data_IF_064115513653
#
_entry.id   IF_064115513653
#
_cell.length_a   1.000
_cell.length_b   1.000
_cell.length_c   1.000
_cell.angle_alpha   90.00
_cell.angle_beta   90.00
_cell.angle_gamma   90.00
#
_symmetry.space_group_name_H-M   'P 1'
#
loop_
_entity.id
_entity.type
_entity.pdbx_description
1 polymer ?
#
# COMPACT_ATOMS: atom_id res chain seq x y z
N UNK A 1 20.18 -23.97 2.73
CA UNK A 1 18.59 -24.55 2.13
C UNK A 1 17.83 -24.48 3.43
N UNK A 2 17.94 -24.73 4.51
CA UNK A 2 17.29 -24.54 5.55
C UNK A 2 17.06 -22.86 6.14
N UNK A 3 18.14 -22.47 6.08
CA UNK A 3 18.33 -20.63 6.94
C UNK A 3 17.98 -19.79 5.16
N UNK A 4 18.14 -19.87 4.40
CA UNK A 4 17.74 -19.26 3.25
C UNK A 4 16.23 -19.33 3.29
N UNK A 5 15.35 -20.55 3.77
CA UNK A 5 13.90 -20.08 3.47
C UNK A 5 13.25 -19.23 4.98
N UNK A 6 14.46 -19.02 5.48
CA UNK A 6 14.17 -18.01 6.61
C UNK A 6 14.46 -16.30 6.99
N UNK A 7 15.27 -16.02 5.59
CA UNK A 7 16.14 -15.00 5.23
C UNK A 7 15.07 -14.31 3.98
N UNK A 8 14.33 -15.18 3.83
CA UNK A 8 12.96 -14.65 3.16
C UNK A 8 11.73 -14.55 3.84
N UNK A 9 11.92 -14.71 5.02
CA UNK A 9 10.85 -14.66 6.10
C UNK A 9 10.85 -13.18 5.83
N UNK A 10 10.44 -12.09 5.11
CA UNK A 10 8.71 -11.37 5.03
C UNK A 10 10.15 -10.27 6.29
N UNK A 11 10.11 -9.56 5.20
CA UNK A 11 10.51 -7.98 5.91
C UNK A 11 9.17 -7.40 6.86
N UNK A 12 10.02 -6.88 7.92
CA UNK A 12 8.37 -6.37 9.37
C UNK A 12 7.38 -5.98 8.67
N UNK A 13 7.00 -5.66 6.99
CA UNK A 13 6.05 -4.86 6.56
C UNK A 13 5.14 -5.61 5.52
N UNK A 14 5.68 -6.82 5.15
CA UNK A 14 4.90 -7.97 4.44
C UNK A 14 4.88 -9.20 5.94
N UNK A 15 4.07 -10.14 5.75
CA UNK A 15 3.23 -11.17 6.32
C UNK A 15 2.60 -11.80 5.07
N UNK A 16 3.13 -13.08 5.02
CA UNK A 16 2.13 -14.38 4.72
C UNK A 16 1.65 -15.58 5.49
N UNK A 17 0.50 -15.41 5.35
CA UNK A 17 -0.05 -16.57 6.67
C UNK A 17 -0.73 -17.38 5.50
N UNK A 18 -0.47 -18.95 5.96
CA UNK A 18 -1.10 -19.79 5.06
C UNK A 18 -2.28 -20.10 5.86
N UNK A 19 -3.51 -20.61 5.49
CA UNK A 19 -4.75 -21.76 6.13
C UNK A 19 -4.86 -22.29 5.48
N UNK A 20 -5.73 -23.71 5.29
CA UNK A 20 -6.39 -24.90 4.99
C UNK A 20 -7.01 -23.98 3.53
N UNK A 21 -8.20 -23.16 3.74
CA UNK A 21 -8.76 -22.69 2.43
C UNK A 21 -8.24 -21.79 2.34
N UNK A 22 -7.53 -20.69 2.67
CA UNK A 22 -7.12 -19.63 1.46
C UNK A 22 -5.67 -18.89 1.80
N UNK A 23 -5.01 -18.16 1.24
CA UNK A 23 -3.32 -17.54 1.53
C UNK A 23 -3.77 -16.20 2.17
N UNK A 24 -3.35 -15.72 2.87
CA UNK A 24 -3.89 -13.65 4.04
C UNK A 24 -2.14 -13.32 3.93
N UNK A 25 -2.21 -12.52 2.80
CA UNK A 25 -0.82 -11.70 2.78
C UNK A 25 -1.00 -10.28 3.23
N UNK A 26 -0.52 -10.02 4.62
CA UNK A 26 -0.28 -8.76 5.13
C UNK A 26 0.04 -7.88 4.80
N UNK A 27 -0.04 -6.64 4.81
CA UNK A 27 1.30 -5.61 4.26
C UNK A 27 1.04 -4.20 5.29
N UNK A 28 2.27 -4.00 6.12
CA UNK A 28 1.65 -2.63 6.41
C UNK A 28 2.12 -1.47 5.45
N UNK A 29 1.33 -0.37 6.17
CA UNK A 29 2.02 1.05 5.18
C UNK A 29 3.52 1.95 6.00
N UNK A 30 3.61 1.41 6.81
CA UNK A 30 4.22 2.06 7.71
C UNK A 30 6.20 2.08 6.69
N UNK A 31 6.17 3.01 6.51
CA UNK A 31 7.67 3.20 5.59
C UNK A 31 8.46 4.04 6.85
N UNK A 32 10.00 4.12 6.54
CA UNK A 32 10.97 4.90 7.63
C UNK A 32 10.59 6.86 7.38
N UNK A 33 9.93 6.86 6.26
CA UNK A 33 9.14 8.04 6.14
C UNK A 33 8.25 8.72 6.89
N UNK A 34 7.52 8.02 7.51
CA UNK A 34 6.09 8.16 8.32
C UNK A 34 6.49 8.81 9.35
N UNK A 35 7.28 7.97 10.41
CA UNK A 35 7.68 9.57 11.66
C UNK A 35 8.22 10.92 11.21
N UNK A 36 8.92 10.83 9.79
CA UNK A 36 9.14 12.25 9.10
C UNK A 36 8.08 13.09 9.10
N UNK A 37 7.24 12.98 8.71
CA UNK A 37 5.83 13.32 7.99
C UNK A 37 4.67 13.29 9.47
N UNK A 38 4.67 12.78 10.27
CA UNK A 38 4.28 12.68 11.65
C UNK A 38 4.56 13.97 12.27
N UNK A 39 5.95 14.23 12.09
CA UNK A 39 6.90 15.76 13.02
C UNK A 39 6.27 16.55 12.24
N UNK A 40 6.34 16.78 10.95
CA UNK A 40 6.12 17.81 10.18
C UNK A 40 4.57 17.91 9.95
N UNK A 41 3.66 17.25 9.92
CA UNK A 41 2.07 17.29 10.31
C UNK A 41 1.79 17.70 11.71
N UNK A 42 2.12 17.33 13.25
CA UNK A 42 2.42 18.09 14.31
C UNK A 42 2.76 19.29 14.43
N UNK A 43 3.74 19.89 13.90
CA UNK A 43 4.19 21.11 13.61
C UNK A 43 3.42 21.93 12.60
N UNK A 44 3.02 21.74 11.57
CA UNK A 44 1.83 22.15 10.70
C UNK A 44 0.29 22.74 11.40
N UNK A 45 0.03 21.65 11.75
CA UNK A 45 -1.22 21.72 12.23
C UNK A 45 -0.83 22.73 14.00
N UNK A 46 0.33 22.75 14.71
CA UNK A 46 0.67 23.87 15.94
C UNK A 46 0.75 25.35 15.16
N UNK A 47 1.23 25.58 14.03
CA UNK A 47 1.45 26.51 13.69
C UNK A 47 -0.12 27.16 13.21
N UNK A 48 -0.81 26.40 12.76
CA UNK A 48 -2.47 26.87 12.59
C UNK A 48 -2.85 27.16 13.88
N UNK A 49 -3.02 26.37 14.84
CA UNK A 49 -3.76 26.67 16.17
C UNK A 49 -2.82 27.81 16.17
N UNK A 50 -1.71 28.01 16.78
CA UNK A 50 -1.21 29.60 17.19
C UNK A 50 -1.45 30.50 16.26
N UNK A 51 -1.82 30.74 14.89
CA UNK A 51 -2.15 31.54 13.88
C UNK A 51 -3.99 31.55 14.19
N UNK A 52 -4.50 31.02 14.20
CA UNK A 52 -5.93 31.98 15.22
C UNK A 52 -6.06 31.25 16.43
N UNK A 53 -4.89 31.12 17.02
CA UNK A 53 -5.13 32.24 18.69
C UNK A 53 -4.52 33.51 19.18
N UNK A 54 -3.72 34.14 17.99
CA UNK A 54 -3.48 35.43 17.75
C UNK A 54 -4.21 36.31 17.01
N UNK A 55 -5.38 35.68 16.37
CA UNK A 55 -6.67 36.48 15.97
C UNK A 55 -7.20 37.45 17.24
N UNK A 56 -7.30 38.60 16.62
CA UNK A 56 -8.81 39.28 17.49
C UNK A 56 -9.64 40.14 16.68
N UNK A 57 -10.65 40.85 17.59
CA UNK A 57 -11.63 41.28 16.80
C UNK A 57 -11.35 42.37 15.66
N UNK A 58 -10.52 43.16 15.49
CA UNK A 58 -10.13 43.81 14.89
C UNK A 58 -8.91 43.19 13.56
N UNK A 59 -8.92 42.03 12.99
CA UNK A 59 -8.23 40.87 12.03
C UNK A 59 -9.38 40.89 11.31
N UNK A 60 -8.44 41.64 9.92
CA UNK A 60 -8.72 41.24 8.41
C UNK A 60 -9.65 40.18 8.09
N UNK A 61 -10.51 40.04 7.84
CA UNK A 61 -11.55 38.71 7.25
C UNK A 61 -10.75 37.73 6.06
N UNK A 62 -9.72 38.23 5.20
CA UNK A 62 -8.91 37.68 4.69
C UNK A 62 -7.74 36.95 5.64
N UNK A 63 -7.28 37.48 6.75
CA UNK A 63 -6.57 36.70 7.67
C UNK A 63 -7.21 35.68 8.40
N UNK A 64 -8.40 35.75 8.34
CA UNK A 64 -8.71 34.44 9.25
C UNK A 64 -9.31 33.77 7.94
N UNK A 65 -9.75 34.41 6.66
CA UNK A 65 -10.02 33.16 6.16
C UNK A 65 -9.10 32.03 4.94
N UNK A 66 -7.55 32.68 4.83
CA UNK A 66 -6.60 32.27 4.19
C UNK A 66 -6.02 30.92 4.44
N UNK A 67 -6.01 30.89 5.72
CA UNK A 67 -5.78 29.38 6.56
C UNK A 67 -6.85 28.45 6.17
N UNK A 68 -8.00 28.62 6.32
CA UNK A 68 -9.07 27.68 6.06
C UNK A 68 -8.72 26.32 5.16
N UNK A 69 -8.29 26.42 4.01
CA UNK A 69 -7.60 25.49 2.89
C UNK A 69 -6.22 24.60 3.86
N UNK A 70 -5.94 26.05 4.36
CA UNK A 70 -4.46 24.95 4.93
C UNK A 70 -4.47 23.91 6.45
N UNK A 71 -5.93 24.51 6.87
CA UNK A 71 -6.75 23.66 7.84
C UNK A 71 -7.51 22.15 7.54
N UNK A 72 -8.00 22.73 6.36
CA UNK A 72 -8.30 21.35 5.42
C UNK A 72 -7.19 20.67 5.14
N UNK A 73 -5.84 20.95 4.72
CA UNK A 73 -4.43 20.04 4.44
C UNK A 73 -4.15 19.49 5.71
N UNK A 74 -4.36 20.02 6.57
CA UNK A 74 -3.43 19.76 7.88
C UNK A 74 -4.35 18.71 8.64
N UNK A 75 -5.73 18.91 8.32
CA UNK A 75 -6.53 17.66 9.01
C UNK A 75 -6.70 16.43 8.00
N UNK A 76 -6.60 16.63 6.28
CA UNK A 76 -6.15 15.56 5.49
C UNK A 76 -5.01 14.85 6.15
N UNK A 77 -4.20 15.56 6.07
CA UNK A 77 -2.45 15.30 6.46
C UNK A 77 -2.18 14.54 7.54
N UNK A 78 -3.22 15.20 8.34
CA UNK A 78 -2.74 14.08 10.23
C UNK A 78 -4.68 12.76 9.76
N UNK A 79 -4.87 12.65 8.88
CA UNK A 79 -5.77 11.66 8.63
C UNK A 79 -4.55 10.10 7.86
N UNK A 80 -4.09 11.37 7.05
CA UNK A 80 -3.28 10.20 6.03
C UNK A 80 -1.79 9.97 6.91
N UNK A 81 -1.48 10.22 8.06
CA UNK A 81 -0.47 10.18 8.37
C UNK A 81 -0.83 8.99 9.56
N UNK A 82 -2.07 9.07 10.27
CA UNK A 82 -3.16 8.18 11.39
C UNK A 82 -2.95 6.50 10.50
N UNK A 83 -3.40 6.83 9.32
CA UNK A 83 -3.72 5.55 8.11
C UNK A 83 -2.50 5.30 7.91
N UNK A 84 -1.00 5.81 7.20
CA UNK A 84 0.23 4.97 7.14
C UNK A 84 0.59 4.25 8.65
N UNK A 85 0.10 4.72 9.55
CA UNK A 85 1.03 4.19 10.85
C UNK A 85 -0.25 2.94 11.13
N UNK A 86 -1.09 2.79 11.18
CA UNK A 86 -2.41 2.15 11.82
C UNK A 86 -2.71 1.04 10.79
N UNK A 87 -3.16 1.35 9.50
CA UNK A 87 -3.33 0.50 7.89
C UNK A 87 -2.02 -0.23 7.78
N UNK A 88 -3.19 -1.51 7.45
CA UNK A 88 -2.65 -3.01 6.68
C UNK A 88 -3.58 -2.78 5.72
N UNK A 89 -3.06 -3.30 4.92
CA UNK A 89 -3.31 -4.07 3.65
C UNK A 89 -3.77 -5.41 3.41
N UNK A 90 -4.46 -6.36 3.83
CA UNK A 90 -5.03 -7.50 4.38
C UNK A 90 -5.09 -7.90 2.72
N UNK A 91 -4.44 -9.20 2.07
CA UNK A 91 -4.69 -9.63 0.48
C UNK A 91 -5.36 -10.93 0.69
N UNK A 92 -6.70 -11.48 1.21
CA UNK A 92 -6.59 -12.95 0.89
C UNK A 92 -7.14 -13.74 -0.17
N UNK A 93 -6.51 -14.47 -0.52
CA UNK A 93 -6.61 -15.51 -1.67
C UNK A 93 -6.97 -17.12 -1.27
N UNK A 94 -8.25 -16.63 -1.72
CA UNK A 94 -9.22 -18.00 -1.40
C UNK A 94 -9.59 -18.35 -3.08
N UNK A 95 -9.86 -19.67 -2.76
CA UNK A 95 -10.10 -20.73 -4.35
C UNK A 95 -11.24 -19.85 -5.10
N UNK A 96 -12.23 -19.00 -4.72
CA UNK A 96 -13.65 -18.74 -5.19
C UNK A 96 -13.08 -17.55 -5.78
N UNK A 97 -12.27 -16.21 -5.02
CA UNK A 97 -12.10 -15.14 -5.02
C UNK A 97 -11.11 -14.55 -4.19
N UNK A 98 -10.42 -13.10 -4.68
CA UNK A 98 -9.06 -12.81 -3.92
C UNK A 98 -9.80 -11.18 -3.62
N UNK A 99 -9.83 -11.20 -2.08
CA UNK A 99 -10.17 -9.90 -1.60
C UNK A 99 -9.00 -8.82 -0.95
N UNK A 100 -9.24 -7.51 -1.19
CA UNK A 100 -8.09 -6.66 -0.58
C UNK A 100 -8.97 -5.96 -0.06
N UNK A 101 -7.91 -5.57 1.69
CA UNK A 101 -9.19 -4.68 2.46
C UNK A 101 -8.02 -3.55 3.11
N UNK A 102 -8.10 -2.60 3.58
CA UNK A 102 -7.29 -1.79 4.24
C UNK A 102 -8.47 -1.55 5.46
N UNK A 103 -7.79 -1.78 6.67
CA UNK A 103 -8.07 -2.07 8.24
C UNK A 103 -6.70 -1.49 9.13
N UNK A 104 -7.21 -0.51 10.12
CA UNK A 104 -8.48 -0.57 10.73
C UNK A 104 -9.03 1.04 10.17
N UNK A 105 -8.57 1.74 9.92
CA UNK A 105 -8.95 3.14 9.22
C UNK A 105 -9.55 3.02 7.95
N UNK A 106 -10.49 3.40 7.35
CA UNK A 106 -11.14 3.39 5.83
C UNK A 106 -9.99 4.12 4.93
N UNK A 107 -10.21 3.43 4.05
CA UNK A 107 -9.23 3.74 2.83
C UNK A 107 -9.90 3.36 1.46
N UNK A 108 -9.87 4.28 0.49
CA UNK A 108 -10.05 3.76 -0.60
C UNK A 108 -9.15 2.45 -1.62
N UNK A 109 -9.43 1.63 -2.13
CA UNK A 109 -9.06 0.36 -2.63
C UNK A 109 -9.43 -0.96 -2.38
N UNK A 110 -10.12 -0.91 -1.16
CA UNK A 110 -10.82 -2.69 -1.20
C UNK A 110 -11.48 -2.86 -2.16
N UNK A 111 -11.63 -4.36 -2.55
CA UNK A 111 -11.71 -4.86 -3.45
C UNK A 111 -11.88 -6.45 -3.66
N UNK A 112 -12.97 -6.84 -4.72
CA UNK A 112 -12.90 -8.41 -4.53
C UNK A 112 -12.77 -8.94 -6.14
N UNK A 113 -11.85 -9.70 -6.20
CA UNK A 113 -11.71 -10.40 -7.61
C UNK A 113 -12.27 -11.39 -7.60
N UNK A 114 -13.18 -12.05 -8.56
CA UNK A 114 -13.40 -13.45 -8.72
C UNK A 114 -12.54 -14.12 -9.32
N UNK A 115 -11.99 -15.43 -9.23
CA UNK A 115 -10.64 -16.40 -9.78
C UNK A 115 -11.01 -16.46 -11.44
N UNK A 116 -12.35 -17.00 -11.28
CA UNK A 116 -12.71 -17.27 -12.28
C UNK A 116 -12.51 -15.89 -13.56
N UNK A 117 -12.30 -14.53 -13.38
CA UNK A 117 -12.34 -13.55 -14.02
C UNK A 117 -10.83 -13.13 -14.16
N UNK A 118 -9.80 -13.81 -13.33
CA UNK A 118 -8.68 -13.89 -13.96
C UNK A 118 -7.97 -14.53 -15.19
N UNK A 119 -7.44 -13.91 -15.93
CA UNK A 119 -6.74 -14.26 -17.00
C UNK A 119 -5.19 -14.75 -16.64
N UNK A 120 -4.50 -14.05 -16.10
CA UNK A 120 -3.05 -14.18 -15.77
C UNK A 120 -2.90 -13.36 -14.36
N UNK A 121 -2.10 -13.97 -13.56
CA UNK A 121 -0.80 -13.48 -12.82
C UNK A 121 0.53 -13.28 -13.03
N UNK A 122 1.19 -12.29 -12.55
CA UNK A 122 2.69 -11.86 -13.27
C UNK A 122 3.35 -11.31 -12.36
N UNK A 123 4.32 -11.06 -11.77
CA UNK A 123 5.43 -10.37 -11.42
C UNK A 123 5.91 -9.37 -12.07
N UNK A 124 5.87 -7.48 -12.01
CA UNK A 124 6.09 -6.63 -12.59
C UNK A 124 7.19 -6.15 -12.28
N UNK A 125 8.35 -5.79 -12.64
CA UNK A 125 9.68 -4.76 -12.33
C UNK A 125 9.05 -3.52 -12.48
N UNK A 126 9.61 -2.74 -11.36
CA UNK A 126 8.82 -1.12 -11.55
C UNK A 126 10.50 -0.35 -11.15
N UNK A 127 11.08 0.45 -11.97
CA UNK A 127 12.46 1.05 -11.87
C UNK A 127 11.56 2.31 -12.01
N UNK A 128 12.08 2.92 -10.62
CA UNK A 128 12.45 4.19 -10.00
C UNK A 128 13.41 5.08 -10.66
N UNK A 129 13.48 6.22 -11.51
CA UNK A 129 14.43 6.95 -11.51
C UNK A 129 14.14 8.24 -10.69
N UNK A 130 15.54 8.55 -10.36
CA UNK A 130 15.89 9.56 -8.98
C UNK A 130 17.08 10.32 -9.25
N UNK A 131 17.51 11.19 -8.89
CA UNK A 131 18.82 12.24 -9.35
C UNK A 131 19.95 11.64 -8.84
N UNK A 132 19.52 10.86 -8.01
CA UNK A 132 20.49 9.91 -7.40
C UNK A 132 21.36 8.31 -7.45
N UNK A 133 20.15 8.05 -8.65
CA UNK A 133 20.08 6.58 -9.23
C UNK A 133 18.89 5.69 -9.55
N UNK A 134 19.04 4.41 -10.11
CA UNK A 134 17.40 3.23 -10.31
C UNK A 134 17.43 2.90 -8.83
N UNK A 135 15.85 2.91 -8.13
CA UNK A 135 15.57 2.32 -7.27
C UNK A 135 14.54 0.95 -8.08
N UNK A 136 14.67 -0.19 -7.69
CA UNK A 136 13.78 -1.52 -8.39
C UNK A 136 12.95 -1.46 -7.32
N UNK A 137 11.42 -1.81 -7.39
CA UNK A 137 10.42 -2.47 -6.77
C UNK A 137 9.96 -3.31 -7.52
N UNK A 138 9.02 -4.46 -7.21
CA UNK A 138 8.25 -5.59 -7.60
C UNK A 138 6.94 -5.25 -7.29
N UNK A 139 6.20 -5.76 -8.01
CA UNK A 139 4.56 -5.57 -8.05
C UNK A 139 4.15 -6.91 -8.68
N UNK A 140 3.39 -7.17 -7.87
CA UNK A 140 2.18 -8.38 -7.76
C UNK A 140 1.14 -7.87 -8.92
N UNK A 141 0.58 -8.53 -10.61
CA UNK A 141 -0.29 -7.90 -10.95
C UNK A 141 -1.51 -9.06 -11.51
N UNK A 142 -2.81 -8.83 -11.75
CA UNK A 142 -3.71 -9.80 -12.31
C UNK A 142 -4.22 -9.40 -13.61
N UNK A 143 -4.06 -10.07 -14.77
CA UNK A 143 -4.82 -9.74 -15.38
C UNK A 143 -6.46 -10.20 -15.75
N UNK A 144 -7.36 -9.63 -16.21
CA UNK A 144 -8.79 -10.44 -15.92
C UNK A 144 -9.05 -10.33 -17.21
N UNK A 145 -9.91 -11.15 -17.80
CA UNK A 145 -10.66 -11.65 -18.79
C UNK A 145 -10.77 -10.60 -19.55
N UNK A 146 -11.52 -9.33 -19.25
CA UNK A 146 -11.95 -8.09 -20.31
C UNK A 146 -10.79 -7.04 -19.98
N UNK A 147 -9.02 -7.54 -19.99
CA UNK A 147 -8.10 -6.38 -20.10
C UNK A 147 -7.81 -5.80 -18.93
N UNK A 148 -8.73 -5.80 -17.89
CA UNK A 148 -8.29 -4.54 -16.72
C UNK A 148 -6.93 -5.56 -16.33
N UNK A 149 -5.88 -4.28 -16.01
CA UNK A 149 -4.68 -4.89 -15.59
C UNK A 149 -4.84 -4.09 -13.27
N UNK A 150 -4.45 -5.40 -12.84
CA UNK A 150 -5.22 -5.03 -11.57
C UNK A 150 -3.73 -4.96 -10.34
N UNK A 151 -3.49 -4.50 -9.65
CA UNK A 151 -2.22 -4.63 -8.81
C UNK A 151 -2.90 -5.08 -7.83
N UNK A 152 -2.82 -6.32 -7.73
CA UNK A 152 -2.26 -6.88 -6.60
C UNK A 152 -2.14 -6.56 -5.27
N UNK A 153 -0.50 -6.37 -5.21
CA UNK A 153 0.77 -6.34 -4.02
C UNK A 153 1.73 -5.25 -5.06
N UNK A 154 2.04 -4.44 -4.14
CA UNK A 154 3.14 -3.71 -4.51
C UNK A 154 4.30 -3.44 -3.44
N UNK A 155 5.39 -3.00 -3.91
CA UNK A 155 6.69 -2.23 -3.38
C UNK A 155 6.96 -3.66 -2.79
N UNK A 156 7.22 -5.09 -3.15
CA UNK A 156 8.17 -5.75 -3.15
C UNK A 156 9.44 -5.47 -3.20
N UNK A 157 10.08 -6.13 -2.36
CA UNK A 157 11.73 -5.72 -2.10
C UNK A 157 13.08 -6.13 -2.63
N UNK A 158 12.16 -7.01 -3.53
CA UNK A 158 13.75 -8.17 -4.44
C UNK A 158 12.37 -8.98 -5.51
N UNK A 159 12.89 -9.21 -6.57
CA UNK A 159 12.32 -9.99 -7.56
C UNK A 159 11.90 -11.32 -6.71
N UNK A 160 13.13 -12.15 -6.06
CA UNK A 160 12.74 -13.89 -5.50
C UNK A 160 11.63 -13.27 -4.36
N UNK A 161 11.30 -12.49 -4.16
CA UNK A 161 10.04 -12.21 -3.31
C UNK A 161 8.87 -12.28 -4.10
N UNK A 162 8.80 -11.07 -5.04
CA UNK A 162 7.52 -11.53 -6.07
C UNK A 162 7.73 -12.70 -6.94
N UNK A 163 9.09 -13.31 -7.54
CA UNK A 163 9.11 -14.63 -8.08
C UNK A 163 8.08 -15.62 -6.75
N UNK A 164 8.74 -15.83 -5.55
CA UNK A 164 8.21 -16.80 -4.63
C UNK A 164 6.54 -16.92 -4.83
N UNK A 165 6.67 -15.13 -4.72
CA UNK A 165 4.65 -14.97 -3.96
C UNK A 165 3.81 -15.54 -5.30
N UNK A 166 4.35 -14.85 -6.52
CA UNK A 166 3.93 -15.19 -7.78
C UNK A 166 3.56 -16.65 -7.97
N UNK A 167 4.56 -17.66 -7.52
CA UNK A 167 4.68 -18.96 -7.74
C UNK A 167 3.54 -19.28 -6.91
N UNK A 168 3.44 -19.41 -5.64
CA UNK A 168 2.87 -19.47 -4.60
C UNK A 168 1.51 -19.29 -4.89
N UNK A 169 1.03 -18.02 -5.56
CA UNK A 169 -0.24 -17.50 -5.81
C UNK A 169 -1.23 -18.57 -6.96
N UNK A 170 -0.19 -18.96 -7.59
CA UNK A 170 -0.08 -19.52 -8.82
C UNK A 170 -1.02 -20.81 -8.67
N UNK A 171 -0.20 -21.81 -7.57
CA UNK A 171 -0.16 -23.07 -7.39
C UNK A 171 -1.22 -23.33 -6.60
N UNK A 172 -1.53 -22.22 -5.50
CA UNK A 172 -2.95 -21.91 -4.90
C UNK A 172 -3.82 -21.80 -5.67
N UNK A 173 -3.81 -21.31 -6.75
CA UNK A 173 -5.47 -20.97 -7.91
C UNK A 173 -5.12 -22.28 -8.99
N UNK A 174 -4.30 -22.95 -8.71
CA UNK A 174 -3.99 -23.72 -10.11
C UNK A 174 -4.22 -22.80 -11.45
N UNK A 175 -3.62 -21.34 -11.52
CA UNK A 175 -3.54 -20.80 -12.72
C UNK A 175 -2.63 -21.04 -13.82
N UNK A 176 -1.80 -21.80 -14.92
CA UNK A 176 -1.46 -22.32 -15.56
C UNK A 176 -0.24 -21.23 -15.29
N UNK A 177 0.80 -21.64 -15.99
CA UNK A 177 2.02 -20.06 -16.14
C UNK A 177 2.13 -20.22 -17.55
N UNK A 178 1.47 -18.68 -17.63
CA UNK A 178 1.21 -18.03 -19.48
C UNK A 178 2.65 -17.47 -20.17
N UNK A 179 3.41 -17.29 -20.62
CA UNK A 179 4.57 -16.70 -20.99
C UNK A 179 4.51 -15.30 -20.74
N UNK A 180 5.18 -14.79 -19.96
CA UNK A 180 5.20 -12.96 -20.16
C UNK A 180 5.58 -12.98 -21.82
N UNK A 181 4.42 -12.31 -22.09
CA UNK A 181 4.04 -11.33 -23.35
C UNK A 181 5.20 -10.37 -23.33
N UNK A 182 6.34 -10.58 -24.32
CA UNK A 182 7.18 -9.43 -24.38
C UNK A 182 6.53 -7.77 -24.56
#
# INVERSE_FOLDING_TARGET
MRKEKAELEISERLQIHHFESYIEIVRAWRSWTTPLLAVFTVFWNGLLVYWYSILNENSPLIVILFPFLHVAAGISLAYYVAALWLNKTHIYIGAEKIVIQHKPIPWRGNKEIPVSAIKQLYAKEKIFHSAEGKSISHEIHVITHNGKNIKLIEKLESGEQAFYLEQEIKKFLKIKDTPRGK
#
